data_IF_129357596654
#
_entry.id   IF_129357596654
#
_cell.length_a   1.000
_cell.length_b   1.000
_cell.length_c   1.000
_cell.angle_alpha   90.00
_cell.angle_beta   90.00
_cell.angle_gamma   90.00
#
_symmetry.space_group_name_H-M   'P 1'
#
loop_
_entity.id
_entity.type
_entity.pdbx_description
1 polymer ?
#
# COMPACT_ATOMS: atom_id res chain seq x y z
N UNK A 1 -5.26 -6.32 -6.07
CA UNK A 1 -4.68 -6.06 -4.41
C UNK A 1 -5.78 -6.02 -3.68
N UNK A 2 -6.44 -7.46 -2.89
CA UNK A 2 -7.77 -6.92 -2.66
C UNK A 2 -7.85 -7.22 -1.06
N UNK A 3 -8.75 -6.84 -0.45
CA UNK A 3 -9.20 -6.69 0.87
C UNK A 3 -8.71 -8.12 1.71
N UNK A 4 -7.79 -7.69 2.60
CA UNK A 4 -7.13 -8.94 3.72
C UNK A 4 -5.54 -9.14 2.73
N UNK A 5 -5.09 -8.42 1.75
CA UNK A 5 -3.98 -8.97 1.30
C UNK A 5 -2.91 -7.97 2.09
N UNK A 6 -1.79 -9.01 2.63
CA UNK A 6 -0.34 -8.14 2.56
C UNK A 6 0.28 -7.90 1.71
N UNK A 7 0.70 -6.60 1.80
CA UNK A 7 1.36 -6.41 0.03
C UNK A 7 2.74 -5.52 0.84
N UNK A 8 3.85 -5.72 0.32
CA UNK A 8 4.55 -4.71 0.11
C UNK A 8 5.04 -4.04 -0.94
N UNK A 9 4.50 -2.55 -0.83
CA UNK A 9 4.78 -1.79 -1.86
C UNK A 9 5.72 -0.83 -2.26
N UNK A 10 6.19 -0.33 -3.21
CA UNK A 10 6.98 1.02 -3.44
C UNK A 10 6.40 2.26 -3.77
N UNK A 11 6.13 3.21 -3.03
CA UNK A 11 5.08 4.10 -3.08
C UNK A 11 6.43 5.30 -3.23
N UNK A 12 5.92 5.83 -4.31
CA UNK A 12 6.41 8.09 -4.63
C UNK A 12 5.73 9.21 -3.98
N UNK A 13 5.89 9.45 -2.92
CA UNK A 13 5.01 10.59 -2.19
C UNK A 13 5.40 11.91 -3.34
N UNK A 14 4.55 12.90 -3.00
CA UNK A 14 4.50 14.35 -4.36
C UNK A 14 5.54 14.80 -3.98
N UNK A 15 6.45 14.89 -3.03
CA UNK A 15 7.90 15.23 -3.24
C UNK A 15 8.85 14.80 -3.82
N UNK A 16 8.54 13.48 -4.28
CA UNK A 16 9.18 12.23 -5.31
C UNK A 16 10.11 11.39 -4.36
N UNK A 17 9.86 11.48 -2.92
CA UNK A 17 10.22 10.47 -1.97
C UNK A 17 9.71 9.42 -2.20
N UNK A 18 11.18 8.40 -2.60
CA UNK A 18 10.67 6.95 -2.47
C UNK A 18 10.53 6.14 -0.87
N UNK A 19 9.54 5.43 -0.96
CA UNK A 19 9.37 4.46 0.50
C UNK A 19 9.08 2.82 0.13
N UNK A 20 9.31 2.20 0.64
CA UNK A 20 9.29 0.78 0.77
C UNK A 20 8.38 0.39 2.32
N UNK A 21 6.69 0.19 1.89
CA UNK A 21 6.35 -0.15 2.68
C UNK A 21 5.32 -1.38 2.72
N UNK A 22 4.95 -2.17 4.26
CA UNK A 22 4.51 -3.20 4.06
C UNK A 22 3.06 -2.82 4.59
N UNK A 23 1.69 -2.69 3.98
CA UNK A 23 0.42 -2.84 4.00
C UNK A 23 -0.35 -3.82 3.93
N UNK A 24 -1.70 -3.95 4.64
CA UNK A 24 -2.61 -4.34 5.20
C UNK A 24 -3.74 -4.01 4.15
N UNK A 25 -4.06 -4.41 3.11
CA UNK A 25 -5.26 -3.90 2.21
C UNK A 25 -6.39 -3.86 3.12
N UNK A 26 -7.54 -2.59 3.08
CA UNK A 26 -8.81 -2.82 4.45
C UNK A 26 -9.28 -2.41 3.34
N UNK A 27 -9.57 -1.62 1.75
CA UNK A 27 -10.55 -1.45 0.90
C UNK A 27 -9.64 -0.76 -0.26
N UNK A 28 -10.17 -1.02 -1.81
CA UNK A 28 -9.98 -0.42 -2.49
C UNK A 28 -10.86 0.42 -3.76
N UNK A 29 -10.54 1.46 -4.49
CA UNK A 29 -11.75 1.94 -5.22
C UNK A 29 -10.97 2.02 -6.58
N UNK A 30 -11.57 2.88 -7.66
CA UNK A 30 -10.69 2.48 -8.61
C UNK A 30 -8.88 3.11 -8.52
N UNK A 31 -9.19 4.13 -7.94
CA UNK A 31 -7.74 5.40 -8.01
C UNK A 31 -6.84 4.93 -6.98
N UNK A 32 -7.36 4.55 -5.61
CA UNK A 32 -7.07 4.80 -3.76
C UNK A 32 -7.42 3.02 -3.53
N UNK A 33 -6.06 3.20 -2.19
CA UNK A 33 -6.40 2.00 -1.42
C UNK A 33 -6.34 2.36 -0.56
N UNK A 34 -6.93 1.83 0.31
CA UNK A 34 -7.24 2.55 1.84
C UNK A 34 -6.60 0.77 2.64
N UNK A 35 -5.40 1.16 3.54
CA UNK A 35 -4.78 0.06 3.96
C UNK A 35 -4.36 0.39 5.81
N UNK A 36 -4.06 -0.36 6.23
CA UNK A 36 -3.20 -0.42 7.87
C UNK A 36 -1.90 -0.30 6.82
N UNK A 37 -1.41 0.91 7.83
CA UNK A 37 0.47 0.59 7.40
C UNK A 37 1.37 0.47 8.33
N UNK A 38 2.22 -0.41 8.65
CA UNK A 38 3.06 -1.64 9.71
C UNK A 38 3.52 -0.23 9.71
N UNK A 39 4.17 0.18 9.34
CA UNK A 39 5.76 1.63 9.26
C UNK A 39 4.91 2.46 10.25
N UNK A 40 3.59 2.45 10.32
CA UNK A 40 3.20 4.07 11.03
C UNK A 40 2.04 3.78 11.85
N UNK A 41 1.96 2.10 12.23
CA UNK A 41 0.91 1.56 12.73
C UNK A 41 -0.41 2.30 12.78
N UNK A 42 -1.21 2.67 11.57
CA UNK A 42 -1.84 3.70 11.70
C UNK A 42 -2.50 3.37 9.94
N UNK A 43 -4.29 3.62 9.87
CA UNK A 43 -4.56 3.79 8.44
C UNK A 43 -4.64 4.48 7.81
N UNK A 44 -4.28 4.55 6.31
CA UNK A 44 -3.57 5.80 5.32
C UNK A 44 -4.16 5.08 3.64
N UNK A 45 -4.28 5.90 3.02
CA UNK A 45 -5.02 6.07 1.90
C UNK A 45 -3.41 6.79 0.99
N UNK A 46 -3.62 5.44 -0.30
CA UNK A 46 -2.55 5.59 -0.70
C UNK A 46 -3.01 5.41 -2.37
N UNK A 47 -2.72 6.61 -3.17
CA UNK A 47 -2.80 6.81 -4.80
C UNK A 47 -1.94 5.95 -5.43
N UNK A 48 -3.13 4.82 -6.11
CA UNK A 48 -2.59 3.69 -7.09
C UNK A 48 -1.33 4.04 -8.24
N UNK A 49 -2.02 5.22 -8.53
CA UNK A 49 -1.27 5.84 -9.69
C UNK A 49 0.74 6.32 -9.11
N UNK A 50 0.56 6.44 -7.91
CA UNK A 50 1.99 6.51 -7.10
C UNK A 50 2.34 5.45 -6.40
N UNK A 51 1.67 4.06 -6.71
CA UNK A 51 2.70 2.55 -6.51
C UNK A 51 3.29 2.40 -7.31
N UNK A 52 4.51 2.50 -7.69
CA UNK A 52 5.39 2.22 -8.69
C UNK A 52 5.90 0.45 -8.96
N UNK A 53 5.48 -0.38 -7.81
CA UNK A 53 5.63 -1.76 -7.46
C UNK A 53 5.24 -2.42 -6.64
N UNK A 54 4.52 -3.71 -6.31
CA UNK A 54 3.85 -4.38 -5.57
C UNK A 54 4.42 -5.75 -5.64
N UNK A 55 3.98 -6.45 -4.57
CA UNK A 55 4.60 -7.67 -3.95
C UNK A 55 3.68 -7.86 -2.82
N UNK A 56 2.89 -8.87 -2.91
CA UNK A 56 1.79 -9.67 -2.44
C UNK A 56 2.50 -10.72 -1.46
N UNK A 57 3.12 -11.21 -0.82
CA UNK A 57 3.11 -12.25 0.64
C UNK A 57 1.78 -13.27 0.47
N UNK A 58 2.27 -14.00 0.22
CA UNK A 58 1.47 -15.53 0.68
C UNK A 58 1.90 -15.44 2.23
N UNK A 59 1.12 -15.67 3.10
CA UNK A 59 1.22 -16.91 4.11
C UNK A 59 1.44 -18.38 3.92
N UNK A 60 2.29 -18.65 4.17
CA UNK A 60 2.56 -20.22 4.06
C UNK A 60 1.70 -20.99 5.65
#
# INVERSE_FOLDING_TARGET
MEAGDRVEIIYMAENGALTKRMIKVLSQTDTHIKALCYAKRSQRTFKKASILGCYKRYVQ
#
